data_IF_535717485476
#
_entry.id   IF_535717485476
#
_cell.length_a   1.000
_cell.length_b   1.000
_cell.length_c   1.000
_cell.angle_alpha   90.00
_cell.angle_beta   90.00
_cell.angle_gamma   90.00
#
_symmetry.space_group_name_H-M   'P 1'
#
loop_
_entity.id
_entity.type
_entity.pdbx_description
1 polymer ?
#
# COMPACT_ATOMS: atom_id res chain seq x y z
N UNK A 1 -28.53 -5.06 -6.17
CA UNK A 1 -27.22 -3.89 -6.02
C UNK A 1 -28.10 -2.66 -5.98
N UNK A 2 -27.60 -1.79 -5.74
CA UNK A 2 -27.92 -0.10 -5.65
C UNK A 2 -26.73 0.37 -5.07
N UNK A 3 -26.56 1.76 -5.74
CA UNK A 3 -25.62 2.72 -4.91
C UNK A 3 -25.89 4.23 -5.66
N UNK A 4 -24.66 5.40 -4.80
CA UNK A 4 -24.89 6.42 -5.23
C UNK A 4 -23.56 6.90 -5.78
N UNK A 5 -23.44 7.77 -6.84
CA UNK A 5 -22.11 8.42 -7.03
C UNK A 5 -22.01 9.84 -6.61
N UNK A 6 -21.33 10.06 -5.90
CA UNK A 6 -20.92 11.44 -5.49
C UNK A 6 -19.90 12.26 -6.33
N UNK A 7 -20.09 12.79 -7.25
CA UNK A 7 -18.91 13.94 -7.97
C UNK A 7 -18.68 15.02 -6.77
N UNK A 8 -17.86 15.06 -5.88
CA UNK A 8 -17.74 16.14 -4.68
C UNK A 8 -17.03 16.87 -5.30
N UNK A 9 -16.00 16.87 -6.21
CA UNK A 9 -15.39 17.64 -6.87
C UNK A 9 -14.80 17.52 -8.30
N UNK A 10 -14.39 18.03 -9.23
CA UNK A 10 -12.92 17.60 -10.01
C UNK A 10 -12.10 17.06 -10.05
N UNK A 11 -11.83 16.95 -8.78
CA UNK A 11 -10.41 16.06 -8.50
C UNK A 11 -10.77 14.90 -8.11
N UNK A 12 -12.20 14.77 -7.02
CA UNK A 12 -12.63 13.71 -6.53
C UNK A 12 -13.81 13.32 -6.42
N UNK A 13 -14.52 11.91 -6.87
CA UNK A 13 -15.37 11.02 -6.46
C UNK A 13 -15.12 9.84 -5.88
N UNK A 14 -16.58 10.22 -5.16
CA UNK A 14 -17.08 8.88 -4.59
C UNK A 14 -18.07 7.91 -4.93
N UNK A 15 -18.24 6.72 -5.14
CA UNK A 15 -18.80 6.13 -5.44
C UNK A 15 -19.58 4.77 -4.25
N UNK A 16 -20.32 4.97 -3.62
CA UNK A 16 -20.87 3.78 -2.60
C UNK A 16 -21.83 2.90 -3.91
N UNK A 17 -21.51 1.20 -3.45
CA UNK A 17 -22.84 0.51 -3.91
C UNK A 17 -23.22 -0.34 -2.48
N UNK A 18 -24.28 -1.22 -2.45
CA UNK A 18 -24.85 -1.94 -1.40
C UNK A 18 -25.47 -3.08 -2.19
N UNK A 19 -25.24 -4.08 -1.84
CA UNK A 19 -25.36 -5.47 -2.20
C UNK A 19 -26.19 -6.16 -1.37
N UNK A 20 -27.79 -6.98 -1.82
CA UNK A 20 -28.51 -7.88 -0.12
C UNK A 20 -29.09 -8.68 -1.35
N UNK A 21 -28.60 -9.92 -0.87
CA UNK A 21 -29.03 -11.38 -1.72
C UNK A 21 -30.19 -12.19 -0.55
N UNK A 22 -30.74 -12.77 -1.91
CA UNK A 22 -32.06 -13.41 -0.82
C UNK A 22 -31.75 -14.66 0.27
N UNK A 23 -30.36 -14.76 0.74
CA UNK A 23 -30.37 -15.58 1.85
C UNK A 23 -29.73 -14.87 2.98
N UNK A 24 -30.25 -13.25 3.01
CA UNK A 24 -29.74 -12.24 4.08
C UNK A 24 -27.99 -12.07 4.13
N UNK A 25 -27.37 -12.36 3.49
CA UNK A 25 -26.37 -11.80 2.80
C UNK A 25 -26.21 -10.17 2.41
N UNK A 26 -25.19 -9.68 2.81
CA UNK A 26 -25.39 -8.73 2.62
C UNK A 26 -23.80 -8.14 1.92
N UNK A 27 -23.57 -6.22 1.47
CA UNK A 27 -22.37 -6.10 1.09
C UNK A 27 -22.38 -4.56 1.09
N UNK A 28 -21.13 -4.01 1.31
CA UNK A 28 -20.92 -2.58 0.63
C UNK A 28 -19.88 -2.34 0.23
N UNK A 29 -19.23 -1.72 -0.80
CA UNK A 29 -18.20 -0.88 -1.18
C UNK A 29 -18.28 0.41 -0.99
N UNK A 30 -17.12 0.71 -1.28
CA UNK A 30 -16.73 2.14 -2.03
C UNK A 30 -15.69 2.19 -2.55
N UNK A 31 -16.20 3.34 -3.95
CA UNK A 31 -15.06 3.03 -4.90
C UNK A 31 -14.68 4.78 -4.74
N UNK A 32 -13.21 5.28 -4.80
CA UNK A 32 -13.04 6.27 -4.65
C UNK A 32 -11.79 6.85 -5.79
N UNK A 33 -12.19 7.91 -6.44
CA UNK A 33 -10.85 8.18 -7.57
C UNK A 33 -10.62 9.89 -7.19
N UNK A 34 -9.05 10.29 -7.09
CA UNK A 34 -9.16 11.37 -6.52
C UNK A 34 -7.69 11.96 -7.53
N UNK A 35 -7.59 12.68 -8.15
CA UNK A 35 -6.74 13.19 -8.99
C UNK A 35 -6.41 14.54 -9.37
N UNK A 36 -5.18 15.14 -9.32
CA UNK A 36 -5.05 16.20 -9.02
C UNK A 36 -3.66 16.84 -10.51
N UNK A 37 -4.05 17.76 -11.20
CA UNK A 37 -3.02 17.41 -12.43
C UNK A 37 -1.79 18.22 -12.14
N UNK A 38 -0.45 17.37 -12.73
CA UNK A 38 0.91 18.08 -11.92
C UNK A 38 1.22 17.14 -10.97
N UNK A 39 0.10 16.89 -10.25
CA UNK A 39 0.71 16.59 -8.38
C UNK A 39 0.44 15.22 -7.85
N UNK A 40 -0.55 14.54 -7.95
CA UNK A 40 -1.36 13.03 -7.86
C UNK A 40 -2.34 12.57 -8.60
N UNK A 41 -2.44 10.98 -8.05
CA UNK A 41 -3.30 10.46 -8.85
C UNK A 41 -3.76 9.39 -7.69
N UNK A 42 -4.87 8.84 -7.36
CA UNK A 42 -5.07 7.46 -7.29
C UNK A 42 -6.19 6.83 -6.60
N UNK A 43 -6.67 5.92 -6.63
CA UNK A 43 -7.74 5.48 -6.37
C UNK A 43 -8.29 4.84 -4.68
N UNK A 44 -8.89 4.89 -4.44
CA UNK A 44 -9.19 3.80 -3.09
C UNK A 44 -10.33 2.85 -3.71
N UNK A 45 -10.45 1.80 -2.88
CA UNK A 45 -11.70 0.49 -2.95
C UNK A 45 -11.46 0.18 -1.58
N UNK A 46 -13.03 -0.03 -1.18
CA UNK A 46 -13.26 -0.92 0.11
C UNK A 46 -14.41 -1.57 -0.14
N UNK A 47 -14.38 -2.96 0.24
CA UNK A 47 -15.86 -3.57 0.46
C UNK A 47 -15.39 -4.46 1.45
N UNK A 48 -16.42 -4.66 1.94
CA UNK A 48 -17.21 -5.41 3.54
C UNK A 48 -18.09 -6.69 2.87
N UNK A 49 -18.03 -7.80 3.06
CA UNK A 49 -19.19 -8.67 2.73
C UNK A 49 -19.60 -9.23 4.27
N UNK A 50 -20.94 -9.68 4.16
CA UNK A 50 -21.08 -10.34 5.23
C UNK A 50 -22.14 -11.58 4.67
N UNK A 51 -21.71 -12.72 4.37
CA UNK A 51 -22.15 -14.16 3.22
C UNK A 51 -22.55 -15.02 4.41
N UNK A 52 -23.94 -15.14 4.52
CA UNK A 52 -24.74 -16.16 5.22
C UNK A 52 -25.33 -17.47 4.00
N UNK A 53 -24.38 -18.73 4.11
CA UNK A 53 -24.93 -20.15 3.31
C UNK A 53 -26.05 -21.00 4.16
N UNK A 54 -26.22 -21.73 4.07
CA UNK A 54 -27.22 -22.83 4.37
C UNK A 54 -28.50 -21.87 4.71
N UNK A 55 -29.38 -22.78 5.50
CA UNK A 55 -30.76 -22.04 6.06
C UNK A 55 -30.58 -21.89 7.40
N UNK A 56 -30.74 -20.91 8.24
CA UNK A 56 -30.82 -20.15 9.66
C UNK A 56 -31.43 -21.61 10.54
N UNK A 57 -30.74 -22.30 11.16
CA UNK A 57 -31.47 -23.43 12.07
C UNK A 57 -31.30 -24.61 11.27
N UNK A 58 -30.38 -24.51 10.67
CA UNK A 58 -30.01 -25.85 9.57
C UNK A 58 -28.35 -26.60 9.90
N UNK A 59 -27.60 -27.49 10.07
CA UNK A 59 -26.10 -28.06 10.63
C UNK A 59 -25.32 -27.06 9.66
N UNK A 60 -25.28 -26.90 8.65
CA UNK A 60 -24.80 -26.29 7.46
C UNK A 60 -24.91 -25.03 7.28
N UNK A 61 -25.46 -24.43 8.28
CA UNK A 61 -25.53 -22.64 8.49
C UNK A 61 -24.25 -22.01 8.60
N UNK A 62 -23.50 -21.59 7.96
CA UNK A 62 -22.03 -21.14 8.51
C UNK A 62 -22.63 -19.39 7.86
N UNK A 63 -21.68 -18.16 8.68
CA UNK A 63 -21.88 -16.62 8.56
C UNK A 63 -20.60 -16.28 8.26
N UNK A 64 -19.84 -15.78 7.82
CA UNK A 64 -18.97 -15.23 7.19
C UNK A 64 -18.66 -13.72 6.79
N UNK A 65 -18.14 -13.31 7.31
CA UNK A 65 -17.74 -11.83 7.52
C UNK A 65 -16.04 -11.91 6.22
N UNK A 66 -16.07 -10.85 5.12
CA UNK A 66 -14.90 -10.84 4.39
C UNK A 66 -14.69 -9.54 4.10
N UNK A 67 -13.79 -9.02 4.15
CA UNK A 67 -13.00 -7.25 3.46
C UNK A 67 -12.34 -7.59 2.46
N UNK A 68 -11.99 -6.25 1.68
CA UNK A 68 -10.95 -5.83 0.83
C UNK A 68 -10.87 -4.46 1.19
N UNK A 69 -9.42 -4.25 1.04
CA UNK A 69 -8.69 -2.84 0.76
C UNK A 69 -8.29 -2.53 -0.30
N UNK A 70 -8.08 -1.76 -1.31
CA UNK A 70 -7.14 -1.42 -2.16
C UNK A 70 -6.50 -0.02 -2.55
N UNK A 71 -5.46 0.52 -2.25
CA UNK A 71 -5.36 1.58 -2.17
C UNK A 71 -4.37 1.70 -3.56
N UNK A 72 -4.37 2.73 -4.42
CA UNK A 72 -3.16 3.00 -5.26
C UNK A 72 -2.89 4.77 -4.85
N UNK A 73 -2.05 5.48 -4.71
CA UNK A 73 -1.36 6.37 -5.08
C UNK A 73 0.18 7.11 -6.00
N UNK A 74 -0.16 7.69 -6.34
CA UNK A 74 0.97 7.91 -7.53
C UNK A 74 1.24 9.86 -7.00
N UNK A 75 2.18 9.71 -7.05
CA UNK A 75 2.82 11.33 -7.15
C UNK A 75 3.12 11.84 -8.67
N UNK A 76 3.02 12.66 -8.84
CA UNK A 76 3.85 13.11 -10.26
C UNK A 76 5.07 13.51 -10.25
N UNK A 77 5.76 13.44 -10.51
CA UNK A 77 6.90 13.70 -10.95
C UNK A 77 7.11 15.34 -11.26
N UNK A 78 6.31 15.47 -11.44
CA UNK A 78 6.10 17.05 -11.62
C UNK A 78 5.65 18.03 -10.72
N UNK A 79 5.59 17.17 -9.55
CA UNK A 79 4.72 17.68 -7.93
C UNK A 79 6.05 17.95 -7.34
N UNK A 80 7.09 17.40 -7.03
CA UNK A 80 8.16 17.92 -6.57
C UNK A 80 9.47 16.97 -7.13
N UNK A 81 10.51 17.82 -7.88
CA UNK A 81 11.86 17.05 -8.19
C UNK A 81 12.59 16.38 -7.17
N UNK A 82 12.76 16.60 -5.96
CA UNK A 82 13.05 15.99 -4.89
C UNK A 82 12.33 14.65 -4.41
N UNK A 83 11.19 14.62 -3.96
CA UNK A 83 10.63 14.05 -3.11
C UNK A 83 9.43 13.53 -4.03
N UNK A 84 9.72 12.04 -4.38
CA UNK A 84 8.46 10.66 -4.38
C UNK A 84 7.58 9.77 -3.72
N UNK A 85 6.57 9.64 -4.02
CA UNK A 85 5.81 8.68 -3.61
C UNK A 85 5.07 7.95 -3.82
N UNK A 86 4.95 6.65 -3.63
CA UNK A 86 3.74 5.83 -4.52
C UNK A 86 3.43 5.36 -3.26
N UNK A 87 2.08 4.01 -3.76
CA UNK A 87 2.02 3.38 -2.95
C UNK A 87 0.53 2.65 -3.91
N UNK A 88 0.90 0.85 -3.12
CA UNK A 88 0.03 0.40 -4.01
C UNK A 88 -0.26 -0.82 -2.30
N UNK A 89 -1.30 -0.77 -1.99
CA UNK A 89 -1.88 -1.30 -1.24
C UNK A 89 -2.91 -2.05 -1.50
N UNK A 90 -3.05 -3.66 -1.03
CA UNK A 90 -4.12 -4.81 -1.74
C UNK A 90 -4.01 -6.04 -0.55
N UNK A 91 -4.97 -5.58 0.46
CA UNK A 91 -5.06 -6.47 1.53
C UNK A 91 -6.41 -6.47 1.14
N UNK A 92 -6.98 -8.02 1.77
CA UNK A 92 -8.14 -8.36 2.12
C UNK A 92 -7.73 -9.22 3.26
N UNK A 93 -8.94 -10.02 3.71
CA UNK A 93 -9.21 -11.25 3.91
C UNK A 93 -9.11 -12.74 4.11
N UNK A 94 -8.75 -13.48 4.15
CA UNK A 94 -7.99 -14.70 3.29
C UNK A 94 -9.51 -15.32 2.83
N UNK A 95 -10.63 -14.94 3.24
CA UNK A 95 -11.77 -15.75 2.63
C UNK A 95 -12.52 -14.87 2.12
N UNK A 96 -12.39 -13.64 1.56
CA UNK A 96 -12.87 -12.56 0.60
C UNK A 96 -13.44 -13.35 -0.69
N UNK A 97 -11.80 -13.80 -1.38
CA UNK A 97 -12.44 -14.14 -2.77
C UNK A 97 -13.06 -15.70 -2.74
N UNK A 98 -13.42 -16.27 -1.81
CA UNK A 98 -14.23 -17.46 -1.44
C UNK A 98 -15.67 -17.50 -1.23
N UNK A 99 -15.63 -15.65 -0.65
CA UNK A 99 -17.44 -15.42 -0.51
C UNK A 99 -17.67 -14.72 -1.08
N UNK A 100 -17.12 -14.29 -1.99
CA UNK A 100 -17.41 -13.20 -2.87
C UNK A 100 -18.05 -13.34 -4.52
N UNK A 101 -19.33 -13.46 -4.15
CA UNK A 101 -20.18 -13.83 -5.34
C UNK A 101 -19.52 -13.57 -6.48
N UNK A 102 -19.50 -12.13 -6.77
CA UNK A 102 -18.77 -11.80 -8.13
C UNK A 102 -17.18 -12.56 -8.46
N UNK A 103 -16.55 -12.97 -7.34
CA UNK A 103 -15.20 -13.26 -7.79
C UNK A 103 -15.04 -15.19 -8.04
N UNK A 104 -16.74 -15.56 -8.11
CA UNK A 104 -16.81 -16.90 -8.72
C UNK A 104 -17.27 -16.85 -9.93
N UNK A 105 -17.54 -15.74 -10.91
CA UNK A 105 -17.48 -15.58 -12.21
C UNK A 105 -16.41 -15.49 -12.57
N UNK A 106 -15.00 -15.59 -12.28
CA UNK A 106 -13.59 -14.58 -12.42
C UNK A 106 -12.47 -15.61 -11.73
N UNK A 107 -12.62 -16.91 -12.60
CA UNK A 107 -11.60 -17.83 -12.27
C UNK A 107 -10.04 -17.48 -11.81
N UNK A 108 -9.33 -16.21 -12.17
CA UNK A 108 -8.27 -15.32 -12.09
C UNK A 108 -7.96 -14.98 -10.55
N UNK A 109 -9.58 -14.56 -9.99
CA UNK A 109 -9.46 -14.14 -8.46
C UNK A 109 -9.21 -15.09 -8.24
N UNK A 110 -10.07 -15.81 -7.81
CA UNK A 110 -9.76 -17.81 -6.82
C UNK A 110 -8.85 -18.14 -6.80
N UNK A 111 -7.74 -17.66 -8.08
CA UNK A 111 -6.21 -18.62 -8.22
C UNK A 111 -5.37 -17.65 -7.24
N UNK A 112 -5.70 -16.57 -7.47
CA UNK A 112 -4.33 -15.72 -6.45
C UNK A 112 -4.54 -16.21 -5.11
N UNK A 113 -3.20 -16.86 -5.23
CA UNK A 113 -2.58 -17.18 -3.71
C UNK A 113 -1.78 -16.54 -3.27
N UNK A 114 -1.92 -14.85 -3.44
CA UNK A 114 -0.65 -13.95 -2.97
C UNK A 114 -1.12 -12.64 -3.24
N UNK A 115 -0.62 -11.92 -2.14
CA UNK A 115 -1.52 -10.46 -2.39
C UNK A 115 -0.07 -9.66 -1.65
N UNK A 116 0.21 -8.43 -2.62
CA UNK A 116 1.26 -7.61 -2.64
C UNK A 116 1.19 -5.87 -2.15
N UNK A 117 1.46 -5.42 -1.18
CA UNK A 117 0.87 -4.38 -0.94
C UNK A 117 2.36 -3.19 -0.52
N UNK A 118 2.95 -2.59 -0.89
CA UNK A 118 4.29 -1.61 -0.83
C UNK A 118 3.84 0.15 -0.67
N UNK A 119 4.40 0.69 0.09
CA UNK A 119 4.51 2.13 0.17
C UNK A 119 6.02 2.29 0.10
N UNK A 120 6.43 3.17 -1.52
CA UNK A 120 7.20 3.55 -1.32
C UNK A 120 7.05 5.19 -1.22
N UNK A 121 8.36 6.21 -0.34
CA UNK A 121 8.60 7.27 -0.54
C UNK A 121 9.93 7.66 -0.46
N UNK A 122 10.45 8.52 -1.31
CA UNK A 122 11.71 9.15 -1.29
C UNK A 122 11.67 10.48 -1.37
N UNK A 123 13.14 10.74 -0.79
CA UNK A 123 13.70 12.47 -0.61
C UNK A 123 14.74 12.39 -0.89
N UNK A 124 15.09 13.95 -1.84
CA UNK A 124 16.74 14.23 -1.77
C UNK A 124 16.39 15.47 -0.99
N UNK A 125 17.88 15.58 -0.75
CA UNK A 125 18.41 17.12 -0.24
C UNK A 125 19.73 17.40 -0.64
N UNK A 126 19.49 18.22 -2.08
CA UNK A 126 19.97 18.51 -2.81
C UNK A 126 21.53 19.27 -2.20
N UNK A 127 20.92 19.96 -1.67
CA UNK A 127 22.30 20.49 -1.03
C UNK A 127 23.32 20.29 0.63
N UNK A 128 23.18 19.28 0.69
CA UNK A 128 24.28 17.95 1.39
C UNK A 128 24.45 16.97 0.26
N UNK A 129 23.52 16.28 -0.92
CA UNK A 129 23.73 15.55 -1.23
C UNK A 129 23.25 13.69 -0.56
N UNK A 130 22.01 14.27 0.14
CA UNK A 130 21.30 12.96 0.97
C UNK A 130 20.33 12.41 -0.41
N UNK A 131 19.80 11.51 0.46
CA UNK A 131 19.05 10.56 -0.40
C UNK A 131 18.67 9.92 0.75
N UNK A 132 16.99 9.87 1.04
CA UNK A 132 16.12 9.14 1.99
C UNK A 132 14.93 8.36 1.40
N UNK A 133 15.11 7.43 1.57
CA UNK A 133 13.94 6.42 1.04
C UNK A 133 13.48 5.72 2.21
N UNK A 134 12.23 5.47 2.39
CA UNK A 134 11.10 4.24 2.96
C UNK A 134 10.48 3.76 2.40
N UNK A 135 10.68 2.31 2.73
CA UNK A 135 9.90 0.83 1.68
C UNK A 135 9.05 0.86 2.81
N UNK A 136 7.57 -0.12 2.49
CA UNK A 136 6.91 -0.53 3.32
C UNK A 136 6.38 -1.66 2.10
N UNK A 137 6.69 -2.96 3.01
CA UNK A 137 6.15 -4.23 2.40
C UNK A 137 5.43 -5.44 2.69
N UNK A 138 4.51 -5.23 2.25
CA UNK A 138 3.55 -6.77 2.97
C UNK A 138 3.03 -7.40 2.11
N UNK A 139 3.30 -8.73 2.25
CA UNK A 139 3.23 -9.72 1.93
C UNK A 139 2.30 -10.68 2.32
N UNK A 140 1.34 -11.08 1.46
CA UNK A 140 -0.52 -11.82 2.65
C UNK A 140 -0.27 -13.23 1.55
N UNK A 141 0.23 -14.22 1.96
CA UNK A 141 -0.57 -15.49 1.58
C UNK A 141 -1.58 -16.32 1.82
N UNK A 142 -2.42 -15.95 1.28
CA UNK A 142 -3.92 -16.62 1.17
C UNK A 142 -4.29 -18.06 1.19
N UNK A 143 -3.00 -19.01 0.91
CA UNK A 143 -3.31 -20.11 0.90
C UNK A 143 -2.70 -20.83 2.56
N UNK A 144 -1.88 -20.21 2.96
CA UNK A 144 -1.23 -20.53 4.69
C UNK A 144 -1.77 -19.58 5.35
N UNK A 145 -2.64 -18.60 4.76
CA UNK A 145 -3.15 -17.76 5.94
C UNK A 145 -1.71 -16.78 6.38
N UNK A 146 -0.43 -16.89 6.00
CA UNK A 146 0.65 -16.48 6.61
C UNK A 146 1.09 -14.31 6.01
N UNK A 147 1.09 -13.83 6.73
CA UNK A 147 1.47 -12.04 6.42
C UNK A 147 2.68 -11.87 6.48
N UNK A 148 3.67 -11.74 5.82
CA UNK A 148 4.99 -11.47 5.61
C UNK A 148 5.03 -9.67 5.35
N UNK A 149 5.45 -9.05 7.00
CA UNK A 149 5.87 -7.63 6.91
C UNK A 149 6.92 -6.85 6.49
N UNK A 150 7.53 -5.97 6.10
CA UNK A 150 9.06 -5.36 6.35
C UNK A 150 8.45 -4.19 6.86
N UNK A 151 8.59 -3.35 7.93
CA UNK A 151 8.26 -2.24 8.28
C UNK A 151 9.07 -1.73 9.78
N UNK A 152 9.50 -0.54 9.22
CA UNK A 152 10.19 0.36 7.86
C UNK A 152 11.36 -0.44 7.26
N UNK A 153 11.22 0.10 6.25
CA UNK A 153 13.11 -0.02 5.88
C UNK A 153 13.43 1.06 4.93
N UNK A 154 13.98 1.67 6.01
CA UNK A 154 14.57 2.80 5.74
C UNK A 154 16.34 2.95 5.21
N UNK A 155 16.12 3.97 4.34
CA UNK A 155 17.89 3.94 3.51
C UNK A 155 18.55 4.97 3.65
N UNK A 156 18.96 5.68 4.45
CA UNK A 156 19.64 6.87 4.20
C UNK A 156 21.16 6.57 3.19
N UNK A 157 21.16 7.54 2.35
CA UNK A 157 22.44 7.78 1.75
C UNK A 157 23.16 9.05 1.29
N UNK A 158 24.31 9.67 1.90
CA UNK A 158 25.16 10.89 1.85
C UNK A 158 25.40 10.10 0.06
N UNK A 159 25.60 11.01 -0.97
CA UNK A 159 26.76 11.26 -1.93
C UNK A 159 27.89 11.59 -1.21
N UNK A 160 29.07 11.31 -1.96
CA UNK A 160 30.39 11.39 -1.26
C UNK A 160 30.61 13.00 -1.89
N UNK A 161 30.65 13.61 -0.65
CA UNK A 161 31.06 14.57 -0.19
C UNK A 161 32.88 14.99 0.00
N UNK A 162 32.98 16.21 0.05
CA UNK A 162 34.48 16.87 0.50
C UNK A 162 34.78 17.94 1.34
N UNK A 163 34.71 17.58 3.01
CA UNK A 163 34.26 18.45 4.08
C UNK A 163 35.35 18.96 4.28
N UNK A 164 36.65 18.81 4.07
CA UNK A 164 37.49 19.94 3.84
C UNK A 164 37.99 20.81 2.47
N UNK A 165 36.99 20.08 1.30
CA UNK A 165 37.23 21.08 0.25
C UNK A 165 37.25 22.84 0.46
N UNK A 166 38.42 23.77 -0.11
CA UNK A 166 37.94 25.32 0.06
C UNK A 166 36.84 25.79 -0.72
N UNK A 167 35.83 26.44 -0.49
CA UNK A 167 35.19 26.98 -1.04
C UNK A 167 35.39 27.88 -2.66
N UNK A 168 37.29 28.42 -2.43
CA UNK A 168 37.60 28.87 -3.55
C UNK A 168 39.14 28.33 -3.86
N UNK A 169 39.30 27.96 -4.74
CA UNK A 169 40.28 27.35 -5.36
C UNK A 169 41.61 28.16 -5.19
N UNK A 170 42.19 28.17 -4.80
CA UNK A 170 43.69 29.37 -5.15
C UNK A 170 44.82 28.30 -4.68
N UNK A 171 45.34 28.12 -5.76
CA UNK A 171 46.77 27.30 -5.90
C UNK A 171 46.31 25.81 -6.06
N UNK A 172 47.23 24.90 -5.84
CA UNK A 172 46.86 23.62 -6.05
C UNK A 172 46.20 22.91 -4.83
N UNK A 173 45.08 21.79 -5.33
CA UNK A 173 44.75 21.18 -4.58
C UNK A 173 45.53 20.16 -3.68
N UNK A 174 45.26 20.80 -2.07
CA UNK A 174 45.79 20.27 -0.79
C UNK A 174 45.82 18.34 -0.80
N UNK A 175 46.34 17.74 0.26
CA UNK A 175 45.98 16.38 0.31
C UNK A 175 44.99 16.08 0.95
N UNK A 176 44.58 16.98 1.92
CA UNK A 176 43.18 16.77 3.02
C UNK A 176 41.79 17.40 1.99
N UNK A 177 41.80 18.03 1.13
CA UNK A 177 41.12 18.32 0.27
C UNK A 177 40.41 17.21 -1.05
N UNK A 178 41.03 16.34 -1.35
CA UNK A 178 41.02 15.24 -1.62
C UNK A 178 40.41 13.95 -1.21
N UNK A 179 40.30 14.02 0.54
CA UNK A 179 39.44 13.19 1.37
C UNK A 179 37.71 13.67 1.31
N UNK A 180 37.76 12.25 0.47
CA UNK A 180 36.49 12.47 0.60
C UNK A 180 35.27 11.35 1.33
N UNK A 181 34.01 11.48 1.96
CA UNK A 181 33.26 10.89 2.93
C UNK A 181 31.87 10.75 1.96
N UNK A 182 31.62 9.50 2.27
CA UNK A 182 30.29 8.45 1.75
C UNK A 182 29.31 8.53 2.91
N UNK A 183 28.38 8.38 2.97
CA UNK A 183 27.69 7.13 4.45
C UNK A 183 26.62 6.61 3.54
N UNK A 184 26.23 5.47 4.05
CA UNK A 184 25.38 4.60 3.15
C UNK A 184 24.38 3.91 5.24
N UNK A 185 23.39 4.29 5.31
CA UNK A 185 22.61 3.67 6.53
C UNK A 185 21.59 2.80 6.28
N UNK A 186 21.41 2.11 6.57
CA UNK A 186 20.10 0.83 6.38
C UNK A 186 19.41 0.45 7.58
N UNK A 187 18.03 0.42 7.98
CA UNK A 187 17.65 0.05 9.36
C UNK A 187 16.21 -0.80 8.67
N UNK A 188 16.13 -1.94 8.67
CA UNK A 188 15.27 -3.14 8.07
C UNK A 188 14.38 -3.50 9.65
N UNK A 189 13.27 -3.59 9.40
CA UNK A 189 12.72 -4.50 10.45
C UNK A 189 11.39 -5.69 9.75
N UNK A 190 11.81 -6.96 9.88
CA UNK A 190 10.81 -7.89 8.81
C UNK A 190 10.10 -8.68 10.13
N UNK A 191 8.66 -8.93 10.08
CA UNK A 191 7.56 -9.58 10.73
C UNK A 191 6.81 -10.69 9.77
N UNK A 192 6.67 -12.01 10.42
CA UNK A 192 6.01 -13.19 10.09
C UNK A 192 5.28 -13.70 10.91
N UNK A 193 4.20 -13.58 10.75
CA UNK A 193 2.86 -14.02 11.56
C UNK A 193 2.13 -14.50 10.53
N UNK A 194 0.91 -15.27 11.57
CA UNK A 194 -0.30 -15.67 10.91
C UNK A 194 -1.28 -14.88 10.81
N UNK A 195 -2.32 -14.66 9.97
CA UNK A 195 -3.34 -13.50 10.10
C UNK A 195 -4.25 -13.58 11.61
N UNK A 196 -4.56 -14.66 11.68
CA UNK A 196 -5.66 -15.03 13.29
C UNK A 196 -4.56 -14.01 14.37
N UNK A 197 -3.30 -13.96 14.62
CA UNK A 197 -2.60 -13.46 15.69
C UNK A 197 -2.34 -12.32 15.42
N UNK A 198 -2.47 -11.29 13.96
CA UNK A 198 -3.02 -9.85 13.92
C UNK A 198 -3.98 -9.48 14.20
N UNK A 199 -5.26 -10.41 13.99
CA UNK A 199 -6.34 -9.57 13.93
C UNK A 199 -6.88 -9.99 16.26
N UNK A 200 -6.54 -10.82 16.18
CA UNK A 200 -6.39 -11.23 17.88
C UNK A 200 -5.10 -10.99 18.81
N UNK A 201 -5.45 -9.21 19.22
CA UNK A 201 -4.78 -8.47 19.87
C UNK A 201 -5.26 -8.73 21.50
N UNK A 202 -4.36 -10.32 22.36
CA UNK A 202 -5.20 -10.06 23.92
C UNK A 202 -4.74 -8.62 24.55
#
# INVERSE_FOLDING_TARGET
DGGYYFAISDKWDLKLLGEIYTKGSWGISAASNYRKRYKYSGSFFFSYQDTKTGDKGMPDFAEQESFKIQWSHRQDSKASPFSSLSASVNFASTSYERNNLNSLYNPQTLTQSTRTSSVNWSTGFSSIGMTLSATMNLSQNMRDSTISMTLPDLNISIARFYPFRRKKMVGDERWYEKIAMSYTGHISNSINTKEDKLMHSN
#
